data_IF_245279511366
#
_entry.id   IF_245279511366
#
_cell.length_a   1.000
_cell.length_b   1.000
_cell.length_c   1.000
_cell.angle_alpha   90.00
_cell.angle_beta   90.00
_cell.angle_gamma   90.00
#
_symmetry.space_group_name_H-M   'P 1'
#
loop_
_entity.id
_entity.type
_entity.pdbx_description
1 polymer ?
#
# COMPACT_ATOMS: atom_id res chain seq x y z
N UNK A 1 12.91 -16.04 -15.09
CA UNK A 1 13.49 -14.49 -14.69
C UNK A 1 11.85 -14.09 -13.99
N UNK A 2 12.05 -13.52 -12.60
CA UNK A 2 10.83 -13.27 -11.48
C UNK A 2 10.15 -12.39 -11.99
N UNK A 3 9.03 -12.41 -12.60
CA UNK A 3 8.45 -11.30 -13.33
C UNK A 3 8.17 -10.05 -12.14
N UNK A 4 7.32 -11.03 -11.18
CA UNK A 4 7.53 -10.17 -9.73
C UNK A 4 8.51 -8.81 -9.28
N UNK A 5 9.43 -9.25 -8.69
CA UNK A 5 10.77 -8.67 -9.04
C UNK A 5 10.84 -7.67 -10.14
N UNK A 6 11.12 -7.86 -11.57
CA UNK A 6 11.37 -7.04 -12.71
C UNK A 6 10.31 -5.85 -12.42
N UNK A 7 8.82 -6.05 -12.14
CA UNK A 7 8.07 -4.99 -12.01
C UNK A 7 8.18 -4.54 -10.60
N UNK A 8 8.71 -4.86 -9.80
CA UNK A 8 8.88 -4.28 -8.48
C UNK A 8 9.83 -2.95 -8.77
N UNK A 9 11.16 -3.48 -9.35
CA UNK A 9 12.01 -2.43 -9.61
C UNK A 9 12.33 -1.64 -10.65
N UNK A 10 11.38 -2.20 -11.49
CA UNK A 10 10.71 -1.49 -12.85
C UNK A 10 9.93 0.01 -12.52
N UNK A 11 9.02 0.01 -11.37
CA UNK A 11 8.19 0.91 -11.02
C UNK A 11 8.96 1.25 -10.06
N UNK A 12 10.31 1.28 -9.55
CA UNK A 12 11.08 2.15 -8.58
C UNK A 12 10.62 1.53 -6.96
N UNK A 13 10.25 0.36 -6.96
CA UNK A 13 9.40 -0.11 -5.82
C UNK A 13 8.30 0.86 -5.34
N UNK A 14 7.75 1.42 -5.93
CA UNK A 14 6.18 2.39 -5.58
C UNK A 14 5.12 1.43 -5.80
N UNK A 15 5.24 0.29 -6.56
CA UNK A 15 4.11 -0.99 -6.83
C UNK A 15 4.27 -1.82 -5.34
N UNK A 16 3.22 -1.91 -4.40
CA UNK A 16 3.05 -3.23 -4.10
C UNK A 16 1.70 -4.42 -4.94
N UNK A 17 1.46 -5.11 -4.19
CA UNK A 17 1.14 -6.25 -4.42
C UNK A 17 -0.16 -6.32 -5.24
N UNK A 18 -0.91 -5.19 -4.88
CA UNK A 18 -1.95 -4.68 -5.66
C UNK A 18 -1.93 -4.03 -7.63
N UNK A 19 -0.83 -3.44 -7.23
CA UNK A 19 -0.56 -2.81 -8.58
C UNK A 19 -0.15 -3.96 -9.58
N UNK A 20 1.21 -4.96 -8.69
CA UNK A 20 1.62 -5.32 -9.02
C UNK A 20 0.89 -6.55 -10.10
N UNK A 21 -0.36 -6.95 -9.32
CA UNK A 21 -1.73 -7.86 -9.74
C UNK A 21 -2.22 -7.30 -10.95
N UNK A 22 -2.46 -6.42 -11.05
CA UNK A 22 -2.58 -5.22 -12.09
C UNK A 22 -1.86 -5.41 -13.62
N UNK A 23 -0.65 -5.39 -13.45
CA UNK A 23 0.56 -5.12 -14.34
C UNK A 23 0.79 -6.30 -14.63
N UNK A 24 0.53 -7.67 -14.09
CA UNK A 24 0.43 -9.24 -14.10
C UNK A 24 -0.91 -9.57 -14.96
N UNK A 25 -1.66 -9.14 -14.43
CA UNK A 25 -2.88 -8.90 -15.59
C UNK A 25 -3.10 -8.56 -17.15
N UNK A 26 -2.24 -7.77 -16.91
CA UNK A 26 -2.16 -6.51 -18.16
C UNK A 26 -1.46 -7.54 -19.01
N UNK A 27 -0.71 -8.21 -18.46
CA UNK A 27 0.58 -9.01 -19.17
C UNK A 27 0.17 -10.46 -19.34
N UNK A 28 -0.91 -10.68 -19.60
CA UNK A 28 -1.30 -11.91 -19.78
C UNK A 28 -1.85 -13.20 -18.59
N UNK A 29 -1.50 -12.73 -17.09
CA UNK A 29 -0.92 -13.41 -16.46
C UNK A 29 -2.52 -13.55 -15.18
N UNK A 30 -3.42 -14.85 -15.48
CA UNK A 30 -4.44 -14.64 -14.45
C UNK A 30 -3.86 -15.00 -12.81
N UNK A 31 -3.63 -14.31 -12.03
CA UNK A 31 -3.37 -14.43 -10.91
C UNK A 31 -4.05 -13.47 -9.59
N UNK A 32 -4.07 -14.03 -8.83
CA UNK A 32 -5.19 -13.40 -7.79
C UNK A 32 -4.06 -12.71 -6.84
N UNK A 33 -4.76 -11.71 -6.81
CA UNK A 33 -4.07 -10.65 -5.86
C UNK A 33 -3.20 -11.10 -4.69
N UNK A 34 -4.12 -11.88 -3.68
CA UNK A 34 -3.71 -12.75 -2.88
C UNK A 34 -2.70 -13.63 -2.65
N UNK A 35 -2.36 -14.30 -4.42
CA UNK A 35 -1.18 -15.00 -4.10
C UNK A 35 -0.16 -13.96 -4.62
N UNK A 36 -0.31 -13.13 -5.32
CA UNK A 36 0.97 -12.18 -5.41
C UNK A 36 1.32 -11.53 -4.16
N UNK A 37 0.51 -11.08 -2.82
CA UNK A 37 0.86 -10.78 -1.67
C UNK A 37 1.68 -11.81 -1.04
N UNK A 38 1.34 -13.17 -0.90
CA UNK A 38 2.20 -14.04 -0.13
C UNK A 38 3.44 -14.17 -0.80
N UNK A 39 3.35 -14.38 -2.12
CA UNK A 39 4.92 -14.32 -2.54
C UNK A 39 5.70 -13.10 -2.37
N UNK A 40 4.93 -11.73 -2.47
CA UNK A 40 6.09 -10.20 -2.42
C UNK A 40 6.32 -10.43 -0.60
N UNK A 41 5.76 -10.87 0.08
CA UNK A 41 5.84 -12.09 1.74
C UNK A 41 6.89 -12.57 1.61
N UNK A 42 6.98 -13.54 0.94
CA UNK A 42 7.99 -14.73 0.91
C UNK A 42 9.45 -14.21 0.13
N UNK A 43 9.34 -12.97 -0.42
CA UNK A 43 10.44 -12.52 -0.90
C UNK A 43 10.93 -11.48 -0.63
N UNK A 44 10.28 -10.94 0.89
CA UNK A 44 10.59 -9.68 1.51
C UNK A 44 10.40 -8.15 0.73
N UNK A 45 9.80 -8.21 -0.29
CA UNK A 45 9.17 -7.33 -1.07
C UNK A 45 8.13 -6.06 -0.23
N UNK A 46 8.66 -4.93 -0.36
CA UNK A 46 7.66 -4.03 0.01
C UNK A 46 7.90 -2.91 -0.73
N UNK A 47 6.51 -2.09 -0.96
CA UNK A 47 6.17 -1.38 -1.91
C UNK A 47 6.04 -0.04 -1.24
N UNK A 48 6.66 1.06 -1.60
CA UNK A 48 6.77 2.25 -1.06
C UNK A 48 5.54 2.67 -0.74
N UNK A 49 5.41 3.25 0.63
CA UNK A 49 3.96 3.97 1.10
C UNK A 49 4.22 5.52 1.02
N UNK A 50 3.87 6.21 -0.02
CA UNK A 50 3.34 7.48 0.06
C UNK A 50 3.14 8.01 1.81
N UNK A 51 4.24 9.34 1.81
CA UNK A 51 3.93 9.83 2.85
C UNK A 51 2.82 10.34 3.58
N UNK A 52 1.69 10.47 4.47
CA UNK A 52 0.53 10.53 4.87
C UNK A 52 0.95 11.99 4.88
N UNK A 53 -0.54 12.86 4.28
CA UNK A 53 -0.77 14.44 4.21
C UNK A 53 -0.57 14.70 5.78
N UNK A 54 -0.56 16.02 6.08
CA UNK A 54 -0.15 16.35 7.49
C UNK A 54 -1.91 16.90 7.75
N UNK A 55 -2.45 16.81 8.96
CA UNK A 55 -3.05 16.87 9.32
C UNK A 55 -3.10 17.73 10.50
N UNK A 56 -3.81 19.34 10.61
CA UNK A 56 -3.51 19.99 11.61
C UNK A 56 -3.92 20.06 13.20
N UNK A 57 -5.43 19.08 12.60
CA UNK A 57 -5.93 18.43 14.17
C UNK A 57 -5.10 17.06 14.85
N UNK A 58 -4.87 17.31 15.62
CA UNK A 58 -3.97 16.02 16.25
C UNK A 58 -5.05 15.45 16.82
N UNK A 59 -6.26 15.04 16.95
CA UNK A 59 -7.25 14.85 18.31
C UNK A 59 -7.96 15.62 19.49
N UNK A 60 -8.46 15.08 20.00
CA UNK A 60 -9.11 15.90 21.37
C UNK A 60 -7.74 16.26 22.59
N UNK A 61 -6.83 17.29 22.07
CA UNK A 61 -5.28 17.17 23.16
C UNK A 61 -5.90 17.63 23.94
N UNK A 62 -7.01 18.83 24.73
CA UNK A 62 -7.54 19.02 25.64
C UNK A 62 -8.82 18.93 25.72
N UNK A 63 -9.61 17.75 25.47
CA UNK A 63 -10.90 17.27 25.53
C UNK A 63 -12.14 17.98 24.92
N UNK A 64 -13.04 17.69 25.46
CA UNK A 64 -13.77 18.72 24.61
C UNK A 64 -14.51 19.11 25.68
N UNK A 65 -14.88 20.66 26.25
CA UNK A 65 -15.47 21.49 27.03
C UNK A 65 -16.72 20.99 27.47
N UNK A 66 -17.02 21.23 28.48
CA UNK A 66 -18.54 20.91 28.74
C UNK A 66 -19.39 21.91 28.71
N UNK A 67 -20.65 21.75 28.02
CA UNK A 67 -21.43 22.52 27.62
C UNK A 67 -22.55 22.86 28.74
N UNK A 68 -22.33 24.08 29.01
CA UNK A 68 -22.80 25.10 30.43
C UNK A 68 -24.11 25.07 29.98
N UNK A 69 -24.58 25.00 28.80
CA UNK A 69 -26.05 25.36 28.68
C UNK A 69 -27.33 24.18 28.63
N UNK A 70 -27.05 23.44 28.42
CA UNK A 70 -27.77 22.15 28.93
C UNK A 70 -27.98 21.58 30.77
#
# INVERSE_FOLDING_TARGET
>A
MNNIINIFYTHKERYGYRRIALELRNKGYIVNHKKVKRLMSVMELYGKTPKAKYKSYKGDMNGTTKNLLL
#
